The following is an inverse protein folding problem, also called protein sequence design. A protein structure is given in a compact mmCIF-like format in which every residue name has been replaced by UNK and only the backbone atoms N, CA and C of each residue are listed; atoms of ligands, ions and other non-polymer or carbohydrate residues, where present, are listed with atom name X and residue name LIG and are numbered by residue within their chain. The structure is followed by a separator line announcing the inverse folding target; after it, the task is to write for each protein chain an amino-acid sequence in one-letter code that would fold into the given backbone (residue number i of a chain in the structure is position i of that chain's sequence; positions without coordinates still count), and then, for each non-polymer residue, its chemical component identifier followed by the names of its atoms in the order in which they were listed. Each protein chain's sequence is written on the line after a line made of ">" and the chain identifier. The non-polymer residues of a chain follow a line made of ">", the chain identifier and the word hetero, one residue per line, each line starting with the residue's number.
data_IF_071537748330
#
_entry.id   IF_071537748330
#
_cell.length_a   1.000
_cell.length_b   1.000
_cell.length_c   1.000
_cell.angle_alpha   90.00
_cell.angle_beta   90.00
_cell.angle_gamma   90.00
#
_symmetry.space_group_name_H-M   'P 1'
#
loop_
_entity.id
_entity.type
_entity.pdbx_description
1 polymer ?
#
# COMPACT_ATOMS: atom_id res chain seq x y z
N UNK A 1 9.05 -17.42 -9.81
CA UNK A 1 8.05 -17.13 -9.58
C UNK A 1 7.66 -15.93 -9.20
N UNK A 2 6.94 -15.30 -10.09
CA UNK A 2 6.53 -13.91 -10.19
C UNK A 2 5.91 -13.61 -8.85
N UNK A 3 5.74 -12.56 -8.31
CA UNK A 3 5.33 -12.29 -7.29
C UNK A 3 4.12 -11.58 -7.30
N UNK A 4 3.09 -12.48 -7.07
CA UNK A 4 1.89 -11.91 -7.35
C UNK A 4 1.49 -10.80 -6.84
N UNK A 5 2.15 -9.90 -5.72
CA UNK A 5 1.73 -8.37 -5.76
C UNK A 5 2.11 -7.17 -6.76
N UNK A 6 2.48 -7.77 -8.13
CA UNK A 6 3.15 -6.76 -9.07
C UNK A 6 1.89 -6.85 -10.07
N UNK A 7 0.74 -7.46 -9.62
CA UNK A 7 -0.28 -7.17 -10.41
C UNK A 7 -1.58 -6.49 -9.52
N UNK A 8 -1.59 -6.33 -8.93
CA UNK A 8 -2.62 -6.20 -7.35
C UNK A 8 -3.18 -4.69 -7.77
N UNK A 9 -4.06 -4.45 -8.09
CA UNK A 9 -4.65 -3.31 -8.00
C UNK A 9 -5.61 -3.14 -7.30
N UNK A 10 -6.13 -1.48 -6.86
CA UNK A 10 -7.62 -1.06 -5.75
C UNK A 10 -8.29 -1.49 -5.94
N UNK A 11 -8.94 -2.26 -7.39
CA UNK A 11 -10.20 -3.01 -7.63
C UNK A 11 -10.23 -4.24 -6.89
N UNK A 12 -9.17 -4.99 -6.92
CA UNK A 12 -8.71 -5.98 -6.20
C UNK A 12 -8.95 -6.30 -4.49
N UNK A 13 -9.01 -5.25 -4.28
CA UNK A 13 -9.45 -5.11 -2.38
C UNK A 13 -10.29 -4.94 -1.66
N UNK A 14 -10.90 -6.21 -1.56
CA UNK A 14 -12.33 -6.05 -1.28
C UNK A 14 -12.42 -5.54 0.45
N UNK A 15 -13.09 -5.18 1.54
CA UNK A 15 -13.03 -4.82 2.69
C UNK A 15 -14.86 -5.17 3.53
N UNK A 16 -14.59 -5.70 4.22
CA UNK A 16 -16.05 -5.33 4.82
C UNK A 16 -16.36 -4.07 6.14
N UNK A 17 -14.77 -3.61 5.66
CA UNK A 17 -15.06 -2.84 7.06
C UNK A 17 -15.00 -1.03 6.47
N UNK A 18 -16.19 0.14 6.56
CA UNK A 18 -16.29 0.85 6.52
C UNK A 18 -14.77 2.01 6.53
N UNK A 19 -14.07 2.17 7.02
CA UNK A 19 -12.88 2.54 7.20
C UNK A 19 -12.19 2.32 6.09
N UNK A 20 -11.73 1.17 6.28
CA UNK A 20 -10.86 0.67 5.45
C UNK A 20 -11.61 0.78 3.58
N UNK A 21 -12.94 0.73 3.64
CA UNK A 21 -13.34 1.38 2.37
C UNK A 21 -12.72 3.21 1.88
N UNK A 22 -13.20 3.86 2.41
CA UNK A 22 -12.54 4.89 2.82
C UNK A 22 -10.90 5.43 2.57
N UNK A 23 -10.81 4.29 2.86
CA UNK A 23 -8.90 4.62 2.88
C UNK A 23 -8.67 4.03 1.47
N UNK A 24 -9.26 2.76 0.95
CA UNK A 24 -9.64 2.80 -0.86
C UNK A 24 -10.15 3.69 -1.39
N UNK A 25 -11.03 4.46 -1.38
CA UNK A 25 -11.50 5.44 -2.01
C UNK A 25 -10.25 6.82 -1.85
N UNK A 26 -9.58 6.91 -0.29
CA UNK A 26 -9.13 7.59 -1.01
C UNK A 26 -7.16 7.45 -2.04
N UNK A 27 -6.61 6.27 -1.48
CA UNK A 27 -5.92 5.57 -2.06
C UNK A 27 -6.25 5.66 -4.00
N UNK A 28 -7.64 5.20 -4.13
CA UNK A 28 -7.84 5.48 -5.38
C UNK A 28 -7.79 7.03 -6.38
N UNK A 29 -7.68 7.62 -5.42
CA UNK A 29 -7.64 9.47 -5.59
C UNK A 29 -6.04 9.62 -5.61
N UNK A 30 -5.49 9.25 -4.76
CA UNK A 30 -4.08 9.26 -5.02
C UNK A 30 -3.45 8.56 -5.87
N UNK A 31 -3.65 7.29 -6.15
CA UNK A 31 -3.19 6.84 -7.92
C UNK A 31 -3.46 7.29 -8.71
N UNK A 32 -4.20 8.77 -9.27
CA UNK A 32 -3.89 9.64 -10.13
C UNK A 32 -3.71 10.64 -9.59
N UNK A 33 -2.88 10.78 -8.72
CA UNK A 33 -1.68 12.07 -8.49
C UNK A 33 -0.38 11.79 -7.98
N UNK A 34 0.22 12.68 -8.59
CA UNK A 34 1.93 12.75 -7.84
C UNK A 34 2.08 13.14 -6.43
N UNK A 35 1.25 12.91 -5.76
CA UNK A 35 1.57 13.52 -3.98
C UNK A 35 1.73 12.08 -3.54
N UNK A 36 3.05 12.64 -2.54
CA UNK A 36 3.51 11.64 -1.48
C UNK A 36 2.39 11.67 -0.60
N UNK A 37 2.03 9.78 -0.09
CA UNK A 37 1.40 9.29 0.53
C UNK A 37 1.69 8.66 1.58
N UNK A 38 1.41 8.70 3.07
CA UNK A 38 1.63 8.27 4.18
C UNK A 38 0.46 6.53 4.27
N UNK A 39 1.11 5.82 4.26
CA UNK A 39 -0.01 4.66 4.85
C UNK A 39 0.48 4.23 6.52
N UNK A 40 -0.55 4.72 7.54
CA UNK A 40 -0.46 4.16 8.99
C UNK A 40 -1.09 3.28 9.10
N UNK A 41 -0.92 2.44 9.61
CA UNK A 41 -1.49 1.02 10.87
C UNK A 41 -0.86 0.35 11.36
N UNK A 42 -1.42 -0.59 11.92
CA UNK A 42 -0.72 -1.31 12.93
C UNK A 42 -0.45 -2.81 12.12
N UNK A 43 0.83 -3.66 12.66
CA UNK A 43 1.42 -4.71 11.83
C UNK A 43 0.09 -5.37 11.34
N UNK A 44 -0.23 -6.17 9.84
CA UNK A 44 -0.97 -7.03 9.52
C UNK A 44 -1.95 -6.46 9.16
N UNK A 45 -2.45 -4.78 9.26
CA UNK A 45 -3.64 -4.56 8.26
C UNK A 45 -3.56 -4.53 7.12
N UNK A 46 -2.84 -5.02 6.18
CA UNK A 46 -2.67 -5.04 4.46
C UNK A 46 -1.60 -3.48 4.26
N UNK A 47 -1.14 -2.67 5.00
CA UNK A 47 -0.47 -2.05 4.38
C UNK A 47 0.33 -1.81 3.43
N UNK A 48 1.27 -2.87 3.33
CA UNK A 48 1.65 -3.12 1.63
C UNK A 48 1.28 -3.13 0.72
N UNK A 49 0.31 -4.76 0.68
CA UNK A 49 -1.29 -4.50 0.22
C UNK A 49 -1.54 -3.38 -0.42
N UNK A 50 -1.82 -2.63 0.27
CA UNK A 50 -2.29 -1.30 0.00
C UNK A 50 -1.30 -0.45 -1.20
N UNK A 51 -0.13 -0.06 -0.38
CA UNK A 51 0.48 0.83 -1.40
C UNK A 51 1.41 0.19 -2.51
N UNK A 52 1.41 -1.41 -3.14
CA UNK A 52 1.30 -2.24 -4.26
C UNK A 52 -0.05 -1.63 -5.14
N UNK A 53 -0.93 -2.20 -4.28
CA UNK A 53 -2.46 -1.70 -5.07
C UNK A 53 -2.56 -0.20 -5.74
N UNK A 54 -1.88 0.92 -5.18
CA UNK A 54 -2.57 1.72 -5.41
C UNK A 54 -0.91 2.63 -6.29
N UNK A 55 0.41 1.75 -6.35
CA UNK A 55 1.58 1.88 -7.22
C UNK A 55 0.67 1.45 -8.68
N UNK A 56 0.45 -0.04 -8.54
CA UNK A 56 0.26 -0.44 -9.44
C UNK A 56 -1.57 0.26 -10.69
N UNK A 57 -2.03 0.80 -9.89
CA UNK A 57 -3.57 1.39 -10.32
C UNK A 57 -2.91 2.86 -10.61
N UNK A 58 -1.89 3.39 -10.87
CA UNK A 58 -0.96 4.70 -10.64
C UNK A 58 -0.73 4.68 -12.34
N UNK A 59 -0.32 6.07 -12.62
CA UNK A 59 0.71 6.12 -13.67
C UNK A 59 1.73 5.69 -13.91
N UNK A 60 2.38 5.24 -12.56
CA UNK A 60 3.77 4.91 -12.17
C UNK A 60 4.08 3.04 -12.35
N UNK A 61 2.65 2.66 -12.51
CA UNK A 61 2.68 1.05 -12.67
C UNK A 61 3.90 0.55 -13.63
N UNK A 62 3.83 0.87 -14.49
CA UNK A 62 5.19 0.25 -15.09
C UNK A 62 6.30 0.57 -15.13
N UNK A 63 6.50 1.42 -13.93
CA UNK A 63 7.53 1.61 -13.19
C UNK A 63 8.69 1.08 -11.95
N UNK A 64 9.46 0.09 -11.84
CA UNK A 64 9.88 -0.38 -10.44
C UNK A 64 9.48 0.35 -9.22
N UNK A 65 9.13 -0.94 -8.79
CA UNK A 65 8.11 -0.45 -6.90
C UNK A 65 9.53 -0.65 -5.95
N UNK A 66 10.23 0.48 -5.58
CA UNK A 66 10.83 0.02 -4.31
C UNK A 66 10.39 -0.10 -2.96
N UNK A 67 10.22 -1.11 -2.47
CA UNK A 67 9.85 -1.22 -0.82
C UNK A 67 11.02 -1.48 0.05
N UNK A 68 11.17 -0.05 1.27
CA UNK A 68 12.34 -0.26 2.05
C UNK A 68 11.18 -0.09 3.33
N UNK A 69 11.22 -1.55 3.85
CA UNK A 69 10.97 -1.93 5.21
C UNK A 69 12.06 -1.79 6.38
N UNK A 70 11.91 -0.54 7.33
CA UNK A 70 12.88 -0.50 8.07
C UNK A 70 12.32 -1.87 8.65
N UNK A 71 13.90 -2.76 9.30
CA UNK A 71 13.62 -3.26 10.18
C UNK A 71 13.96 -3.08 11.57
N UNK A 72 13.35 -3.49 12.46
CA UNK A 72 13.25 -2.57 14.22
C UNK A 72 14.96 -2.66 14.36
N UNK A 73 14.99 -1.62 14.97
CA UNK A 73 16.07 -1.44 16.16
C UNK A 73 15.09 -1.65 17.55
N UNK A 74 15.41 -2.92 17.94
CA UNK A 74 14.74 -3.03 19.09
C UNK A 74 15.80 -3.41 20.56
N UNK A 75 16.26 -1.74 20.77
CA UNK A 75 16.66 -1.25 21.94
C UNK A 75 15.73 -1.25 22.83
N UNK A 76 16.06 -2.41 23.90
CA UNK A 76 15.69 -2.48 25.29
C UNK A 76 16.22 -1.59 25.70
N UNK A 77 15.78 -0.67 26.45
CA UNK A 77 16.28 0.27 27.26
C UNK A 77 15.92 -0.66 28.13
N UNK A 78 17.05 -1.15 29.40
CA UNK A 78 16.68 -1.80 30.30
C UNK A 78 17.61 -1.05 31.25
#
# INVERSE_FOLDING_TARGET
>A
MRDPLFRLRIEDLTTSNDAMARCLQLAALAAKSEVPIVLLGETGTGKTLLAHAIHNSSARAGRPFIAFQRLGDQRHVA
#
